data_IF_773100591552
#
_entry.id   IF_773100591552
#
_cell.length_a   1.000
_cell.length_b   1.000
_cell.length_c   1.000
_cell.angle_alpha   90.00
_cell.angle_beta   90.00
_cell.angle_gamma   90.00
#
_symmetry.space_group_name_H-M   'P 1'
#
loop_
_entity.id
_entity.type
_entity.pdbx_description
1 polymer ?
#
# COMPACT_ATOMS: atom_id res chain seq x y z
N UNK A 1 -15.35 7.97 -4.39
CA UNK A 1 -15.15 8.19 -3.33
C UNK A 1 -15.89 10.06 -3.72
N UNK A 2 -16.51 10.26 -3.08
CA UNK A 2 -17.75 10.97 -2.96
C UNK A 2 -16.82 11.96 -4.03
N UNK A 3 -17.69 13.01 -4.94
CA UNK A 3 -16.94 14.24 -5.65
C UNK A 3 -16.18 15.08 -4.83
N UNK A 4 -16.31 15.47 -3.78
CA UNK A 4 -15.78 16.51 -3.05
C UNK A 4 -14.71 15.77 -1.96
N UNK A 5 -14.24 14.93 -2.28
CA UNK A 5 -13.24 14.28 -1.19
C UNK A 5 -11.91 13.51 -2.47
N UNK A 6 -12.76 13.72 -3.59
CA UNK A 6 -11.89 13.20 -4.97
C UNK A 6 -10.08 13.98 -4.90
N UNK A 7 -10.49 15.77 -4.79
CA UNK A 7 -9.14 16.55 -4.48
C UNK A 7 -8.40 16.29 -3.76
N UNK A 8 -8.95 16.08 -3.02
CA UNK A 8 -8.12 15.74 -1.34
C UNK A 8 -7.41 14.36 -1.25
N UNK A 9 -8.11 13.87 -1.46
CA UNK A 9 -7.34 12.19 -1.79
C UNK A 9 -6.18 12.39 -2.60
N UNK A 10 -6.54 12.84 -4.09
CA UNK A 10 -5.24 13.22 -4.90
C UNK A 10 -4.27 13.65 -4.65
N UNK A 11 -4.36 14.85 -3.88
CA UNK A 11 -3.54 15.59 -3.74
C UNK A 11 -2.13 15.34 -2.24
N UNK A 12 -2.77 14.85 -1.28
CA UNK A 12 -2.15 13.94 -0.16
C UNK A 12 -1.93 12.62 -0.83
N UNK A 13 -2.56 11.70 -1.65
CA UNK A 13 -1.60 10.21 -1.89
C UNK A 13 -1.31 9.55 -3.03
N UNK A 14 -1.84 10.23 -4.24
CA UNK A 14 -1.53 9.76 -5.48
C UNK A 14 -0.03 10.17 -5.93
N UNK A 15 1.03 11.19 -5.46
CA UNK A 15 2.03 10.69 -6.03
C UNK A 15 2.95 9.60 -4.94
N UNK A 16 2.55 9.88 -3.91
CA UNK A 16 3.05 8.65 -2.82
C UNK A 16 2.60 7.18 -3.53
N UNK A 17 1.49 7.12 -3.93
CA UNK A 17 0.87 5.92 -4.83
C UNK A 17 1.83 5.45 -6.15
N UNK A 18 2.24 6.63 -7.18
CA UNK A 18 2.54 6.12 -8.47
C UNK A 18 4.52 6.33 -7.68
N UNK A 19 5.05 6.82 -7.42
CA UNK A 19 6.40 6.76 -6.88
C UNK A 19 6.97 5.29 -6.81
N UNK A 20 6.01 4.74 -5.40
CA UNK A 20 6.48 3.40 -5.46
C UNK A 20 6.29 2.39 -6.71
N UNK A 21 6.47 2.60 -7.61
CA UNK A 21 6.10 2.12 -9.24
C UNK A 21 7.53 2.57 -10.11
N UNK A 22 8.42 3.38 -9.55
CA UNK A 22 9.19 4.12 -10.14
C UNK A 22 11.08 3.60 -10.08
N UNK A 23 11.04 2.86 -8.70
CA UNK A 23 12.45 2.43 -8.75
C UNK A 23 12.50 0.99 -8.09
N UNK A 24 13.40 0.48 -8.35
CA UNK A 24 13.61 -1.46 -7.48
C UNK A 24 13.57 -1.73 -6.42
N UNK A 25 14.22 -0.14 -6.11
CA UNK A 25 14.16 -0.39 -4.24
C UNK A 25 12.83 -0.29 -3.62
N UNK A 26 11.77 0.47 -4.00
CA UNK A 26 10.54 0.52 -3.80
C UNK A 26 9.46 -0.44 -4.09
N UNK A 27 9.77 -1.05 -5.26
CA UNK A 27 9.02 -2.15 -5.66
C UNK A 27 9.04 -3.48 -4.58
N UNK A 28 10.59 -3.55 -4.76
CA UNK A 28 11.04 -4.37 -3.90
C UNK A 28 10.85 -4.85 -2.26
N UNK A 29 10.63 -3.52 -1.80
CA UNK A 29 9.79 -3.21 -0.61
C UNK A 29 8.78 -3.49 -1.07
N UNK A 30 7.68 -3.05 -1.33
CA UNK A 30 5.79 -3.20 -2.05
C UNK A 30 6.03 -4.64 -1.74
N UNK A 31 6.78 -5.59 -2.45
CA UNK A 31 6.55 -6.97 -2.97
C UNK A 31 6.45 -7.89 -1.55
N UNK A 32 7.50 -7.28 -0.47
CA UNK A 32 7.78 -8.08 0.53
C UNK A 32 7.00 -7.41 1.98
N UNK A 33 6.53 -5.98 1.70
CA UNK A 33 5.76 -5.64 2.63
C UNK A 33 4.00 -6.34 2.26
N UNK A 34 3.31 -6.44 1.13
CA UNK A 34 2.51 -7.40 0.73
C UNK A 34 2.21 -9.03 1.42
N UNK A 35 3.68 -9.56 1.96
CA UNK A 35 3.68 -10.48 2.60
C UNK A 35 3.06 -10.00 4.34
N UNK A 36 2.72 -9.29 4.64
CA UNK A 36 2.51 -8.69 5.96
C UNK A 36 0.74 -8.36 5.36
N UNK A 37 0.38 -8.23 4.61
CA UNK A 37 -1.36 -8.27 4.12
C UNK A 37 -1.65 -9.49 3.86
N UNK A 38 -0.56 -10.45 3.17
CA UNK A 38 -0.66 -12.08 3.19
C UNK A 38 -1.03 -13.09 4.41
N UNK A 39 -0.68 -11.98 5.34
CA UNK A 39 -0.67 -12.92 6.64
C UNK A 39 0.38 -14.20 6.78
N UNK A 40 1.62 -14.06 5.89
CA UNK A 40 3.08 -14.67 5.55
C UNK A 40 4.05 -13.93 5.78
N UNK A 41 4.06 -12.99 7.31
CA UNK A 41 5.27 -12.63 8.33
C UNK A 41 6.13 -13.83 8.42
N UNK A 42 5.92 -14.75 8.06
CA UNK A 42 7.03 -15.87 8.74
C UNK A 42 8.10 -16.02 7.75
N UNK A 43 7.80 -15.49 6.42
CA UNK A 43 8.95 -15.51 5.57
C UNK A 43 9.60 -14.03 5.41
N UNK A 44 9.04 -13.24 5.82
CA UNK A 44 9.52 -12.25 5.64
C UNK A 44 10.86 -12.17 5.63
N UNK A 45 11.67 -12.27 7.09
CA UNK A 45 13.14 -12.12 6.93
C UNK A 45 13.88 -12.84 5.86
N UNK A 46 12.97 -14.11 5.66
CA UNK A 46 14.10 -15.18 4.53
C UNK A 46 14.11 -14.47 3.24
N UNK A 47 12.95 -13.57 2.55
CA UNK A 47 12.86 -12.94 1.63
C UNK A 47 13.90 -11.60 1.29
N UNK A 48 13.59 -11.58 2.61
CA UNK A 48 14.44 -9.77 2.90
C UNK A 48 16.04 -10.51 2.43
N UNK A 49 16.72 -11.35 3.13
CA UNK A 49 17.95 -12.06 3.41
C UNK A 49 18.39 -12.18 1.90
N UNK A 50 17.41 -13.03 0.93
CA UNK A 50 17.55 -13.17 -0.33
C UNK A 50 17.76 -11.74 -1.25
N UNK A 51 16.87 -10.93 -0.61
CA UNK A 51 17.38 -9.48 -1.64
C UNK A 51 18.06 -9.21 -1.60
N UNK A 52 18.78 -8.79 -0.19
CA UNK A 52 19.47 -8.08 -0.12
C UNK A 52 20.87 -8.86 -0.46
N UNK A 53 21.42 -9.81 -0.26
CA UNK A 53 22.14 -11.13 -0.98
C UNK A 53 22.36 -10.65 -2.84
N UNK A 54 21.22 -10.61 -3.37
CA UNK A 54 20.86 -10.66 -4.50
C UNK A 54 21.20 -9.14 -5.45
N UNK A 55 20.88 -7.89 -4.67
CA UNK A 55 21.17 -6.63 -4.84
C UNK A 55 22.97 -6.66 -4.68
N UNK A 56 23.52 -7.43 -3.90
CA UNK A 56 24.97 -7.26 -3.61
C UNK A 56 26.36 -8.08 -4.51
N UNK A 57 25.21 -9.37 -5.23
CA UNK A 57 25.94 -9.95 -6.24
C UNK A 57 25.59 -9.16 -7.61
N UNK A 58 24.57 -8.95 -8.03
CA UNK A 58 23.79 -8.62 -9.48
C UNK A 58 23.90 -6.90 -10.03
N UNK A 59 23.68 -6.14 -8.78
CA UNK A 59 23.73 -4.74 -8.73
C UNK A 59 24.94 -3.54 -8.80
N UNK A 60 25.85 -3.64 -9.70
CA UNK A 60 26.73 -2.69 -10.03
C UNK A 60 26.68 -1.56 -9.09
N UNK A 61 25.62 -1.45 -8.93
CA UNK A 61 25.23 0.14 -8.11
C UNK A 61 25.62 0.16 -6.95
N UNK A 62 27.37 0.33 -6.48
CA UNK A 62 27.69 0.48 -5.24
C UNK A 62 27.15 1.37 -3.97
N UNK A 63 25.79 1.69 -4.59
CA UNK A 63 25.53 3.04 -3.83
C UNK A 63 23.55 2.16 -3.22
N UNK A 64 23.56 0.83 -3.61
CA UNK A 64 21.88 0.67 -2.56
C UNK A 64 22.33 0.35 -1.39
N UNK A 65 21.82 0.82 -0.23
CA UNK A 65 22.05 0.55 1.45
C UNK A 65 21.24 -0.92 1.21
N UNK A 66 21.57 -1.29 2.39
CA UNK A 66 20.72 -3.04 2.72
C UNK A 66 18.80 -2.04 2.97
N UNK A 67 18.06 -3.09 2.15
CA UNK A 67 17.06 -2.64 2.92
C UNK A 67 16.72 -3.57 4.28
N UNK A 68 16.07 -2.70 4.94
CA UNK A 68 15.83 -3.31 6.54
C UNK A 68 14.53 -3.34 6.43
N UNK A 69 14.22 -4.56 8.01
CA UNK A 69 13.08 -4.92 8.40
C UNK A 69 12.18 -3.51 8.53
N UNK A 70 12.79 -2.75 9.10
CA UNK A 70 12.05 -1.65 9.60
C UNK A 70 11.52 -1.00 7.92
N UNK A 71 12.33 -0.64 7.29
CA UNK A 71 11.72 -0.02 6.48
C UNK A 71 10.41 -0.68 5.52
N UNK A 72 10.60 -2.06 5.99
CA UNK A 72 9.50 -3.00 5.10
C UNK A 72 8.10 -2.81 5.71
N UNK A 73 8.54 -2.60 7.27
CA UNK A 73 7.29 -2.67 8.04
C UNK A 73 6.73 -1.22 8.07
N UNK A 74 7.85 -0.07 7.48
CA UNK A 74 7.21 1.27 8.01
C UNK A 74 6.22 1.45 6.93
N UNK A 75 6.88 0.83 5.62
CA UNK A 75 5.98 1.03 4.47
C UNK A 75 4.68 0.08 4.37
N UNK A 76 4.25 -1.12 4.91
CA UNK A 76 3.43 -1.50 4.97
C UNK A 76 2.09 -1.01 6.25
N UNK A 77 2.76 -0.33 7.26
CA UNK A 77 1.83 0.39 8.19
C UNK A 77 1.50 1.32 7.17
N UNK A 78 2.61 2.43 6.51
CA UNK A 78 1.93 3.57 5.55
C UNK A 78 0.77 3.07 4.41
N UNK A 79 1.03 2.05 4.09
CA UNK A 79 -0.12 1.57 3.27
C UNK A 79 -1.55 0.74 3.50
N UNK A 80 -1.39 0.53 4.75
CA UNK A 80 -2.29 0.09 5.79
C UNK A 80 -3.30 1.05 5.79
N UNK A 81 -2.30 2.53 6.47
CA UNK A 81 -3.13 3.08 7.08
C UNK A 81 -3.93 3.86 5.85
N UNK A 82 -3.34 3.98 4.53
CA UNK A 82 -3.83 4.53 3.03
C UNK A 82 -5.16 3.86 3.05
N UNK A 83 -4.75 2.51 2.70
CA UNK A 83 -5.90 1.64 2.48
C UNK A 83 -6.69 2.06 3.39
N UNK A 84 -6.74 1.63 4.77
CA UNK A 84 -7.94 1.94 5.77
C UNK A 84 -8.97 3.30 5.38
N UNK A 85 -7.79 4.77 5.65
CA UNK A 85 -8.59 6.05 5.10
C UNK A 85 -9.63 6.11 4.05
N UNK A 86 -9.13 5.14 2.71
CA UNK A 86 -9.51 5.19 1.41
C UNK A 86 -10.54 4.59 1.71
N UNK A 87 -10.89 3.00 2.22
CA UNK A 87 -11.61 2.32 2.31
C UNK A 87 -13.12 3.29 3.32
N UNK A 88 -12.56 3.82 4.22
CA UNK A 88 -13.24 4.38 5.17
C UNK A 88 -14.38 5.84 4.49
N UNK A 89 -13.44 6.25 3.95
CA UNK A 89 -14.12 7.27 2.65
C UNK A 89 -15.08 6.63 1.59
N UNK A 90 -14.95 5.79 1.14
CA UNK A 90 -15.72 4.87 0.44
C UNK A 90 -16.83 4.46 0.85
N UNK A 91 -16.86 3.86 2.03
CA UNK A 91 -18.35 3.14 2.71
C UNK A 91 -18.62 4.23 3.30
N UNK A 92 -18.16 5.83 3.96
CA UNK A 92 -19.27 6.88 4.06
C UNK A 92 -19.68 7.49 2.61
N UNK A 93 -19.53 7.65 1.49
CA UNK A 93 -20.11 7.68 0.12
C UNK A 93 -21.25 6.99 0.07
N UNK A 94 -20.83 6.13 -0.03
CA UNK A 94 -22.22 4.27 -0.23
C UNK A 94 -23.01 4.84 0.80
N UNK A 95 -22.73 5.12 2.37
CA UNK A 95 -23.50 5.51 3.34
C UNK A 95 -24.55 6.78 2.78
N UNK A 96 -23.80 7.67 2.83
CA UNK A 96 -24.20 8.60 2.19
C UNK A 96 -25.52 9.09 0.99
N UNK A 97 -24.98 8.45 -0.23
CA UNK A 97 -25.78 7.88 -1.28
C UNK A 97 -26.74 7.35 -1.12
N UNK A 98 -26.66 5.88 -0.31
CA UNK A 98 -27.94 5.28 -0.33
C UNK A 98 -28.80 5.19 0.97
N UNK A 99 -28.22 6.22 1.92
CA UNK A 99 -29.31 6.48 2.62
C UNK A 99 -29.88 7.85 2.81
N UNK A 100 -28.86 8.63 2.29
CA UNK A 100 -29.35 10.30 2.00
C UNK A 100 -30.05 10.76 1.11
N UNK A 101 -29.43 10.18 0.14
CA UNK A 101 -29.52 10.62 -1.40
C UNK A 101 -30.64 9.44 -2.01
N UNK A 102 -30.46 8.76 -1.21
CA UNK A 102 -31.42 7.28 -1.58
C UNK A 102 -30.87 6.72 -3.26
N UNK A 103 -29.93 6.95 -3.61
CA UNK A 103 -28.86 6.72 -5.01
C UNK A 103 -28.26 5.04 -5.18
N UNK A 104 -27.85 5.04 -6.20
CA UNK A 104 -28.15 3.50 -6.03
C UNK A 104 -26.21 3.93 -6.33
N UNK A 105 -25.21 2.71 -5.18
CA UNK A 105 -24.08 3.04 -5.69
C UNK A 105 -23.63 1.83 -6.37
N UNK A 106 -22.85 2.64 -7.75
CA UNK A 106 -22.22 1.36 -8.53
C UNK A 106 -20.96 0.96 -8.31
N UNK A 107 -20.20 1.12 -6.69
CA UNK A 107 -19.21 0.51 -6.82
C UNK A 107 -19.00 -0.81 -5.93
N UNK A 108 -18.44 -1.46 -6.34
CA UNK A 108 -18.17 -2.72 -4.79
C UNK A 108 -17.11 -2.46 -4.19
N UNK A 109 -17.58 -2.37 -2.67
CA UNK A 109 -16.78 -2.52 -1.48
C UNK A 109 -16.62 -3.98 -1.25
N UNK A 110 -14.97 -4.02 -0.73
CA UNK A 110 -14.80 -5.06 -0.02
C UNK A 110 -15.29 -5.46 1.38
N UNK A 111 -15.63 -6.78 1.54
CA UNK A 111 -16.26 -7.17 2.86
C UNK A 111 -14.91 -6.95 4.32
N UNK A 112 -15.11 -7.53 5.23
CA UNK A 112 -13.68 -7.47 6.32
C UNK A 112 -12.78 -7.92 6.18
N UNK A 113 -11.77 -7.46 6.09
CA UNK A 113 -10.32 -8.04 5.49
C UNK A 113 -9.43 -7.84 6.79
N UNK A 114 -9.04 -8.95 7.27
CA UNK A 114 -7.66 -9.47 8.01
C UNK A 114 -6.59 -8.71 7.81
N UNK A 115 -6.15 -8.42 8.12
CA UNK A 115 -4.65 -7.66 8.13
C UNK A 115 -3.60 -7.74 9.08
#
# INVERSE_FOLDING_TARGET
APKLLRPLLKKFFLQDILDRYYTFRLVAIDIIANLYKEQRADIIEDCLSFLNSYILENVKFSQIEEITLKEIKSYYEEDKFIWKLFLSVRRLDRWIKTKIFRENYEFILPGNIKR
#
